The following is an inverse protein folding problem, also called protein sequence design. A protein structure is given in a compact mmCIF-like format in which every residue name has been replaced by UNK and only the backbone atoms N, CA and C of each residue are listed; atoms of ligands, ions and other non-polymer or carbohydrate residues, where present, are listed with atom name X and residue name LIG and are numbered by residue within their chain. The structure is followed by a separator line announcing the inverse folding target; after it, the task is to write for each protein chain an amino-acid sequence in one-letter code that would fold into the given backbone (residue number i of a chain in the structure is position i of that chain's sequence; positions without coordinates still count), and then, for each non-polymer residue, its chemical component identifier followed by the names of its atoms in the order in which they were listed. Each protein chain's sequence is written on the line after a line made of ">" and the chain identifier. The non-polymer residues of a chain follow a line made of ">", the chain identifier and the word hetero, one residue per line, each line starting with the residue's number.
data_IF_486257331165
#
_entry.id   IF_486257331165
#
_cell.length_a   1.000
_cell.length_b   1.000
_cell.length_c   1.000
_cell.angle_alpha   90.00
_cell.angle_beta   90.00
_cell.angle_gamma   90.00
#
_symmetry.space_group_name_H-M   'P 1'
#
loop_
_entity.id
_entity.type
_entity.pdbx_description
1 polymer ?
#
# COMPACT_ATOMS: atom_id res chain seq x y z
N UNK A 1 20.00 -7.34 9.36
CA UNK A 1 20.59 -8.17 11.01
C UNK A 1 19.79 -8.27 11.55
N UNK A 2 19.09 -9.68 11.91
CA UNK A 2 18.41 -10.05 13.10
C UNK A 2 19.67 -10.38 14.12
N UNK A 3 19.73 -9.37 15.49
CA UNK A 3 20.37 -9.70 16.48
C UNK A 3 19.57 -11.07 17.20
N UNK A 4 20.68 -11.79 17.12
CA UNK A 4 20.14 -13.35 17.74
C UNK A 4 20.59 -13.33 19.47
N UNK A 5 19.91 -13.10 20.61
CA UNK A 5 20.58 -13.15 21.63
C UNK A 5 21.39 -14.61 21.85
N UNK A 6 22.90 -13.90 22.06
CA UNK A 6 24.00 -15.03 22.43
C UNK A 6 24.29 -13.90 24.10
N UNK A 7 23.17 -14.15 24.58
CA UNK A 7 23.62 -13.60 26.30
C UNK A 7 24.08 -15.07 26.68
N UNK A 8 25.06 -15.58 26.87
CA UNK A 8 26.25 -16.41 27.86
C UNK A 8 26.25 -15.36 28.68
N UNK A 9 26.05 -15.94 30.01
CA UNK A 9 26.01 -15.22 31.50
C UNK A 9 27.32 -14.57 31.45
N UNK A 10 27.00 -13.09 30.96
CA UNK A 10 27.99 -12.27 31.70
C UNK A 10 27.25 -11.15 31.49
N UNK A 11 27.29 -10.19 32.77
CA UNK A 11 26.52 -9.31 33.04
C UNK A 11 27.66 -7.92 32.58
N UNK A 12 26.75 -7.53 31.20
CA UNK A 12 27.05 -6.54 30.52
C UNK A 12 25.79 -5.45 31.30
N UNK A 13 25.99 -4.17 31.12
CA UNK A 13 25.19 -3.73 32.39
C UNK A 13 24.77 -2.39 31.57
N UNK A 14 24.44 -2.76 30.16
CA UNK A 14 23.90 -1.90 29.13
C UNK A 14 22.47 -2.37 28.84
N UNK A 15 21.55 -1.21 29.78
CA UNK A 15 19.98 -1.09 29.88
C UNK A 15 19.37 -1.14 28.09
N UNK A 16 18.35 -2.05 27.70
CA UNK A 16 17.67 -2.24 26.51
C UNK A 16 17.71 -1.17 25.78
N UNK A 17 17.73 -0.27 26.28
CA UNK A 17 16.96 1.09 25.48
C UNK A 17 18.77 1.63 25.13
N UNK A 18 19.49 1.61 25.67
CA UNK A 18 20.87 1.69 25.19
C UNK A 18 21.29 0.82 24.08
N UNK A 19 20.96 -0.22 24.23
CA UNK A 19 21.05 -1.04 23.25
C UNK A 19 20.35 -0.97 21.92
N UNK A 20 19.19 -0.31 21.85
CA UNK A 20 17.81 -0.04 21.18
C UNK A 20 18.88 1.27 20.68
N UNK A 21 19.39 2.21 21.33
CA UNK A 21 19.91 3.40 20.41
C UNK A 21 21.24 2.92 19.87
N UNK A 22 22.43 2.13 20.20
CA UNK A 22 23.35 2.08 19.71
C UNK A 22 23.26 0.69 18.60
N UNK A 23 21.97 -0.10 18.43
CA UNK A 23 21.31 -0.40 17.24
C UNK A 23 20.99 0.25 16.29
N UNK A 24 20.24 1.61 16.47
CA UNK A 24 19.84 2.47 15.79
C UNK A 24 20.94 3.15 15.00
N UNK A 25 21.78 3.41 16.22
CA UNK A 25 23.09 4.40 15.38
C UNK A 25 24.07 3.54 14.82
N UNK A 26 24.02 2.57 15.01
CA UNK A 26 24.89 1.42 14.10
C UNK A 26 24.09 1.22 12.79
N UNK A 27 22.89 0.75 12.18
CA UNK A 27 21.80 1.19 11.72
C UNK A 27 22.31 2.76 10.30
N UNK A 28 22.38 3.61 11.52
CA UNK A 28 22.65 4.49 10.96
C UNK A 28 24.03 5.09 10.70
N UNK A 29 25.16 4.77 11.48
CA UNK A 29 26.26 4.34 11.36
C UNK A 29 27.74 3.48 10.75
N UNK A 30 26.80 2.27 10.21
CA UNK A 30 27.04 1.06 9.00
C UNK A 30 27.04 2.19 8.10
N UNK A 31 28.20 2.55 7.36
CA UNK A 31 28.17 3.56 6.37
C UNK A 31 27.17 3.64 5.69
N UNK A 32 25.74 4.21 5.59
CA UNK A 32 24.84 4.61 4.25
C UNK A 32 25.12 4.34 2.85
N UNK A 33 26.22 4.96 2.85
CA UNK A 33 27.34 5.30 1.83
C UNK A 33 27.88 3.82 1.22
N UNK A 34 28.22 3.19 2.37
CA UNK A 34 29.27 1.66 1.75
C UNK A 34 27.93 0.51 1.52
N UNK A 35 26.90 0.82 1.82
CA UNK A 35 25.61 -0.55 2.10
C UNK A 35 25.20 0.20 0.25
N UNK A 36 25.04 1.29 0.28
CA UNK A 36 24.82 1.97 -1.21
C UNK A 36 25.79 1.94 -2.19
N UNK A 37 26.86 2.02 -2.15
CA UNK A 37 27.50 1.51 -2.75
C UNK A 37 27.64 -0.02 -3.75
N UNK A 38 28.16 -0.79 -2.24
CA UNK A 38 27.59 -2.42 -2.99
C UNK A 38 26.34 -2.53 -3.77
N UNK A 39 25.48 -2.12 -2.93
CA UNK A 39 23.83 -2.02 -3.75
C UNK A 39 24.58 -1.71 -5.47
N UNK A 40 24.93 -0.59 -5.80
CA UNK A 40 25.26 -0.23 -7.31
C UNK A 40 25.74 -0.99 -8.10
N UNK A 41 27.26 -1.57 -7.33
CA UNK A 41 27.94 -2.30 -8.06
C UNK A 41 27.07 -3.83 -7.84
N UNK A 42 25.94 -4.03 -7.93
CA UNK A 42 25.22 -5.46 -7.75
C UNK A 42 23.71 -5.45 -8.00
N UNK A 43 23.21 -4.63 -8.52
CA UNK A 43 22.05 -3.96 -9.10
C UNK A 43 21.01 -5.37 -9.11
N UNK A 44 21.28 -6.09 -10.07
CA UNK A 44 20.91 -7.30 -10.63
C UNK A 44 20.13 -8.01 -8.93
N UNK A 45 21.25 -8.22 -8.53
CA UNK A 45 21.15 -8.70 -6.78
C UNK A 45 19.81 -8.35 -6.48
N UNK A 46 19.79 -6.92 -5.71
CA UNK A 46 19.20 -6.14 -5.11
C UNK A 46 17.86 -5.30 -5.00
N UNK A 47 18.07 -5.74 -6.46
CA UNK A 47 17.19 -4.87 -6.96
C UNK A 47 16.09 -5.36 -8.41
N UNK A 48 14.83 -5.70 -8.03
CA UNK A 48 13.96 -6.18 -8.75
C UNK A 48 13.50 -5.11 -10.04
N UNK A 49 13.54 -5.44 -10.93
CA UNK A 49 13.36 -4.95 -12.51
C UNK A 49 11.97 -5.06 -12.28
N UNK A 50 11.27 -3.99 -12.99
CA UNK A 50 9.26 -4.22 -13.58
C UNK A 50 9.48 -3.40 -14.69
N UNK A 51 9.31 -3.81 -15.95
CA UNK A 51 9.03 -3.52 -17.11
C UNK A 51 8.19 -2.46 -17.43
N UNK A 52 7.15 -2.59 -16.11
CA UNK A 52 6.08 -1.95 -16.34
C UNK A 52 5.84 -0.21 -15.89
N UNK A 53 7.11 0.17 -15.21
CA UNK A 53 7.35 1.66 -14.59
C UNK A 53 7.21 2.90 -15.66
N UNK A 54 7.75 2.38 -16.94
CA UNK A 54 7.82 3.23 -17.77
C UNK A 54 6.51 3.05 -18.37
N UNK A 55 5.46 2.28 -18.48
CA UNK A 55 4.29 2.34 -19.29
C UNK A 55 2.84 3.18 -17.82
N UNK A 56 3.38 3.08 -16.84
CA UNK A 56 2.32 3.88 -16.04
C UNK A 56 3.19 5.70 -15.59
N UNK A 57 4.07 5.54 -15.80
CA UNK A 57 4.57 6.68 -16.18
C UNK A 57 4.21 7.72 -17.06
N UNK A 58 3.99 7.13 -18.44
CA UNK A 58 3.81 7.43 -19.61
C UNK A 58 2.24 7.52 -19.65
N UNK A 59 1.80 6.62 -19.44
CA UNK A 59 0.15 6.84 -18.99
C UNK A 59 -0.36 7.94 -18.53
N UNK A 60 0.18 8.36 -17.32
CA UNK A 60 -0.05 9.43 -16.62
C UNK A 60 0.48 11.02 -17.00
N UNK A 61 1.04 10.91 -17.55
CA UNK A 61 1.55 12.11 -18.82
C UNK A 61 0.82 12.11 -19.52
N UNK A 62 -0.20 11.12 -20.53
CA UNK A 62 -0.27 11.15 -21.30
C UNK A 62 -1.96 11.62 -21.71
N UNK A 63 -2.35 11.94 -20.16
CA UNK A 63 -3.70 12.00 -19.50
C UNK A 63 -3.88 13.61 -19.16
N UNK A 64 -2.20 13.68 -18.75
CA UNK A 64 -2.47 15.34 -18.28
C UNK A 64 -2.32 15.16 -16.61
N UNK A 65 -1.58 13.68 -16.35
CA UNK A 65 -1.16 14.14 -15.39
C UNK A 65 0.04 14.57 -15.07
N UNK A 66 0.79 15.23 -13.77
CA UNK A 66 2.06 15.23 -13.75
C UNK A 66 2.88 14.76 -12.56
N UNK A 67 3.95 14.33 -12.85
CA UNK A 67 4.37 13.49 -12.00
C UNK A 67 6.00 13.93 -11.39
N UNK A 68 5.90 13.66 -9.89
CA UNK A 68 7.49 13.91 -9.06
C UNK A 68 7.87 12.96 -8.63
N UNK A 69 9.15 12.80 -8.52
CA UNK A 69 9.89 11.95 -7.63
C UNK A 69 10.52 12.97 -6.33
N UNK A 70 9.98 11.96 -4.90
CA UNK A 70 10.57 12.31 -3.80
C UNK A 70 11.49 11.36 -3.32
N UNK A 71 12.84 11.50 -2.75
CA UNK A 71 13.55 10.50 -2.31
C UNK A 71 14.41 10.87 -1.54
N UNK A 72 14.76 10.14 -0.50
CA UNK A 72 15.59 10.53 1.47
C UNK A 72 17.56 10.46 0.37
N UNK A 73 17.15 9.43 -0.27
CA UNK A 73 18.80 9.27 -1.28
C UNK A 73 19.42 10.48 -2.18
N UNK A 74 20.45 10.26 -1.87
CA UNK A 74 21.40 11.47 -2.71
C UNK A 74 21.33 11.17 -4.13
N UNK A 75 21.77 12.58 -5.05
CA UNK A 75 21.30 12.48 -6.42
C UNK A 75 21.94 10.90 -7.12
N UNK A 76 23.76 10.87 -6.52
CA UNK A 76 24.48 9.65 -7.53
C UNK A 76 23.24 8.24 -7.36
N UNK A 77 23.26 7.95 -5.95
CA UNK A 77 22.77 6.43 -5.77
C UNK A 77 21.42 6.61 -6.56
N UNK A 78 20.36 7.67 -6.61
CA UNK A 78 19.26 7.76 -7.10
C UNK A 78 18.97 7.52 -8.93
N UNK A 79 20.18 8.28 -8.88
CA UNK A 79 20.48 8.19 -10.95
C UNK A 79 20.81 6.74 -10.94
N UNK A 80 21.83 5.90 -10.25
CA UNK A 80 21.98 4.58 -10.50
C UNK A 80 21.13 3.38 -10.36
N UNK A 81 20.32 3.72 -9.60
CA UNK A 81 19.13 3.21 -9.81
C UNK A 81 18.20 3.21 -10.57
N UNK A 82 17.84 4.75 -11.02
CA UNK A 82 16.81 4.82 -11.65
C UNK A 82 17.43 4.87 -13.52
N UNK A 83 18.77 4.86 -13.96
CA UNK A 83 19.38 4.33 -14.83
C UNK A 83 19.06 3.13 -15.07
N UNK A 84 19.44 2.40 -14.22
CA UNK A 84 19.23 0.92 -14.23
C UNK A 84 17.99 0.21 -14.51
N UNK A 85 16.47 0.95 -13.51
CA UNK A 85 14.98 0.67 -13.90
C UNK A 85 14.78 0.80 -15.08
N UNK A 86 14.98 2.25 -15.73
CA UNK A 86 13.92 2.98 -16.74
C UNK A 86 15.22 3.72 -17.57
N UNK A 87 16.43 3.34 -17.36
CA UNK A 87 17.12 4.03 -18.48
C UNK A 87 18.41 5.39 -17.90
N UNK A 88 18.98 5.79 -18.51
CA UNK A 88 20.02 6.99 -18.41
C UNK A 88 19.34 7.75 -18.99
N UNK A 89 17.51 8.34 -19.08
CA UNK A 89 17.01 9.43 -19.82
C UNK A 89 16.12 9.51 -19.04
N UNK A 90 15.75 8.64 -17.44
CA UNK A 90 14.80 8.26 -16.56
C UNK A 90 14.08 10.18 -15.83
N UNK A 91 15.12 10.91 -15.94
CA UNK A 91 14.65 12.53 -15.49
C UNK A 91 13.71 13.12 -16.58
N UNK A 92 13.54 12.20 -17.81
CA UNK A 92 12.43 13.01 -18.51
C UNK A 92 10.97 12.04 -18.23
N UNK A 93 11.18 10.85 -17.64
CA UNK A 93 9.75 10.41 -17.00
C UNK A 93 9.19 11.44 -15.96
N UNK A 94 9.73 12.17 -15.05
CA UNK A 94 9.14 13.32 -13.81
C UNK A 94 8.92 14.33 -14.35
N UNK A 95 7.73 15.05 -13.99
CA UNK A 95 8.03 16.53 -14.41
C UNK A 95 9.15 17.69 -13.21
N UNK A 96 9.06 17.23 -12.25
CA UNK A 96 10.05 17.44 -11.20
C UNK A 96 10.97 16.03 -10.03
N UNK A 97 11.92 15.93 -10.10
CA UNK A 97 12.83 15.02 -9.34
C UNK A 97 13.46 15.93 -8.02
N UNK A 98 13.18 15.19 -6.92
CA UNK A 98 13.89 15.96 -5.71
C UNK A 98 14.49 14.74 -4.97
N UNK A 99 15.81 14.80 -4.52
CA UNK A 99 16.51 14.29 -3.88
C UNK A 99 17.15 14.61 -2.67
N UNK A 100 17.34 14.13 -1.43
CA UNK A 100 17.88 14.10 -0.29
C UNK A 100 16.67 15.17 0.51
N UNK A 101 15.60 14.63 0.59
CA UNK A 101 14.55 15.11 0.40
C UNK A 101 14.17 15.40 2.39
N UNK A 102 15.00 14.10 3.19
CA UNK A 102 14.69 14.37 4.92
C UNK A 102 13.54 14.12 5.08
N UNK A 103 12.66 13.28 4.41
CA UNK A 103 11.26 12.84 5.10
C UNK A 103 11.42 11.96 6.50
N UNK A 104 10.77 12.41 7.15
CA UNK A 104 9.81 13.05 7.45
C UNK A 104 9.69 14.64 7.41
N UNK A 105 10.94 15.11 7.80
CA UNK A 105 11.02 16.56 7.77
C UNK A 105 10.97 17.44 7.01
N UNK A 106 10.67 16.87 5.30
CA UNK A 106 10.23 17.56 4.23
C UNK A 106 8.65 18.25 4.23
N UNK A 107 7.91 17.35 5.10
CA UNK A 107 6.48 17.64 5.37
C UNK A 107 6.43 18.85 5.96
N UNK A 108 7.25 19.23 6.74
CA UNK A 108 7.10 20.12 7.73
C UNK A 108 8.09 21.48 7.42
N UNK A 109 8.67 21.66 8.17
CA UNK A 109 9.78 22.78 8.06
C UNK A 109 10.82 22.69 6.91
N UNK A 110 11.44 21.15 6.54
CA UNK A 110 12.02 20.86 5.31
C UNK A 110 13.17 21.50 5.50
N UNK A 111 14.07 21.70 4.60
CA UNK A 111 15.66 22.21 4.56
C UNK A 111 15.80 23.06 3.16
N UNK A 112 16.80 23.89 3.17
CA UNK A 112 17.49 24.39 2.01
C UNK A 112 17.13 23.64 0.67
N UNK A 113 16.44 24.62 -0.35
CA UNK A 113 15.74 24.07 -1.75
C UNK A 113 16.96 24.29 -2.51
N UNK A 114 17.61 23.74 -3.39
CA UNK A 114 18.69 23.55 -4.25
C UNK A 114 18.54 22.99 -5.58
N UNK A 115 19.32 23.09 -6.78
CA UNK A 115 18.93 22.42 -7.98
C UNK A 115 20.60 21.43 -8.14
N UNK A 116 20.39 20.43 -8.42
CA UNK A 116 21.52 19.83 -8.83
C UNK A 116 21.63 19.72 -10.02
N UNK A 117 23.49 20.32 -10.06
CA UNK A 117 23.98 19.95 -11.65
C UNK A 117 24.27 18.92 -11.96
N UNK A 118 23.00 17.86 -12.61
CA UNK A 118 23.74 16.71 -12.92
C UNK A 118 24.79 16.02 -13.68
N UNK A 119 25.57 16.69 -14.13
CA UNK A 119 26.97 16.84 -14.95
C UNK A 119 28.23 15.92 -13.60
N UNK A 120 28.14 17.25 -12.81
CA UNK A 120 28.53 17.57 -11.41
C UNK A 120 28.05 16.20 -10.08
N UNK A 121 26.80 16.10 -10.03
CA UNK A 121 26.39 15.23 -8.89
C UNK A 121 26.28 16.44 -7.82
N UNK A 122 26.55 17.40 -7.70
CA UNK A 122 26.36 18.21 -6.61
C UNK A 122 24.99 19.62 -6.99
N UNK A 123 24.88 19.98 -5.06
CA UNK A 123 24.03 20.76 -5.13
C UNK A 123 24.68 22.62 -6.30
N UNK A 124 24.14 22.89 -7.13
CA UNK A 124 24.54 24.31 -7.24
C UNK A 124 24.51 25.18 -5.69
N UNK A 125 25.49 25.91 -5.87
CA UNK A 125 25.53 27.26 -4.93
C UNK A 125 24.36 27.90 -4.76
N UNK A 126 23.81 28.18 -3.79
CA UNK A 126 22.17 29.31 -3.40
C UNK A 126 20.98 28.66 -3.15
N UNK A 127 19.95 29.20 -3.11
CA UNK A 127 18.87 28.64 -2.79
C UNK A 127 17.91 28.82 -3.97
N UNK A 128 17.15 27.54 -4.57
CA UNK A 128 16.70 27.31 -5.70
C UNK A 128 15.24 28.57 -5.76
N UNK A 129 14.78 29.59 -6.16
CA UNK A 129 13.49 30.60 -5.68
C UNK A 129 12.24 30.45 -7.45
N UNK A 130 13.06 29.84 -8.22
CA UNK A 130 12.28 29.47 -9.38
C UNK A 130 11.57 28.68 -10.15
N UNK A 131 10.38 28.32 -10.47
CA UNK A 131 9.50 27.37 -11.21
C UNK A 131 10.19 26.39 -11.59
N UNK A 132 9.83 24.52 -10.95
CA UNK A 132 10.29 23.67 -10.77
C UNK A 132 10.32 23.32 -13.03
N UNK A 133 11.43 22.81 -13.02
CA UNK A 133 11.13 22.66 -14.66
C UNK A 133 11.59 20.89 -14.91
N UNK A 134 10.87 20.43 -16.19
CA UNK A 134 10.89 19.05 -15.98
C UNK A 134 12.55 18.51 -17.05
N UNK A 135 12.78 17.32 -16.39
CA UNK A 135 13.98 17.36 -16.39
C UNK A 135 15.32 18.13 -15.31
N UNK A 136 14.85 18.66 -14.77
CA UNK A 136 15.88 19.36 -13.80
C UNK A 136 15.59 18.04 -12.78
N UNK A 137 16.73 18.08 -11.67
CA UNK A 137 16.41 17.92 -10.28
C UNK A 137 17.40 18.72 -9.57
N UNK A 138 16.44 18.12 -7.96
CA UNK A 138 16.23 19.41 -6.68
C UNK A 138 16.81 18.30 -5.76
N UNK A 139 17.24 18.73 -4.90
CA UNK A 139 17.89 18.68 -3.51
C UNK A 139 17.16 19.09 -2.25
N UNK A 140 17.03 18.82 -1.06
CA UNK A 140 16.11 19.40 0.22
C UNK A 140 14.80 19.77 0.11
N UNK A 141 14.74 21.22 0.43
CA UNK A 141 13.16 21.48 0.54
C UNK A 141 12.48 21.04 1.41
N UNK A 142 10.98 22.05 1.05
CA UNK A 142 9.88 21.36 1.55
C UNK A 142 9.02 21.58 1.03
N UNK A 143 7.74 20.64 1.68
CA UNK A 143 6.24 20.58 0.65
C UNK A 143 5.54 21.70 0.69
N UNK A 144 5.81 23.24 1.21
CA UNK A 144 5.32 24.67 0.94
C UNK A 144 5.52 25.08 -0.29
N UNK A 145 7.62 25.14 -0.17
CA UNK A 145 8.41 25.62 -1.44
C UNK A 145 7.80 24.79 -2.57
N UNK A 146 7.76 23.21 -2.43
CA UNK A 146 7.41 22.40 -3.80
C UNK A 146 5.54 22.75 -4.21
N UNK A 147 4.57 22.99 -3.56
CA UNK A 147 3.74 23.82 -3.86
C UNK A 147 3.53 25.49 -4.53
N UNK A 148 4.01 25.83 -4.00
CA UNK A 148 4.70 27.06 -4.37
C UNK A 148 5.60 27.27 -5.93
N UNK A 149 6.00 26.79 -6.10
CA UNK A 149 6.97 25.93 -7.27
C UNK A 149 6.25 25.29 -8.59
N UNK A 150 6.08 24.36 -7.84
CA UNK A 150 5.27 23.11 -9.08
C UNK A 150 3.49 23.34 -9.28
N UNK A 151 3.27 24.66 -8.72
CA UNK A 151 1.54 24.59 -8.67
C UNK A 151 0.92 23.92 -8.58
N UNK A 152 1.03 22.78 -7.23
CA UNK A 152 0.22 22.03 -7.05
C UNK A 152 -0.38 22.02 -5.97
N UNK A 153 -2.25 21.95 -6.07
CA UNK A 153 -2.59 21.99 -5.13
C UNK A 153 -3.11 20.31 -4.05
N UNK A 154 -3.36 20.86 -3.07
CA UNK A 154 -3.23 19.60 -1.63
C UNK A 154 -3.83 17.93 -2.42
N UNK A 155 -4.91 18.70 -2.38
CA UNK A 155 -5.98 17.50 -2.33
C UNK A 155 -5.69 16.76 -3.82
N UNK A 156 -5.06 17.09 -4.82
CA UNK A 156 -4.98 16.74 -6.02
C UNK A 156 -3.35 15.64 -6.07
N UNK A 157 -3.17 15.68 -5.01
CA UNK A 157 -1.86 15.16 -5.12
C UNK A 157 -1.97 13.71 -4.67
N UNK A 158 -1.87 12.51 -5.31
CA UNK A 158 -1.43 10.86 -4.79
C UNK A 158 -0.06 11.26 -4.60
N UNK A 159 0.36 11.02 -3.20
CA UNK A 159 1.56 10.15 -2.79
C UNK A 159 1.69 8.63 -2.16
N UNK A 160 2.74 8.45 -3.35
CA UNK A 160 2.97 6.69 -3.31
C UNK A 160 4.02 6.73 -2.52
N UNK A 161 4.20 5.67 -1.15
CA UNK A 161 5.18 5.63 -0.70
C UNK A 161 5.01 3.88 0.32
N UNK A 162 5.76 3.28 0.42
CA UNK A 162 5.96 2.43 1.33
C UNK A 162 6.32 2.15 2.91
N UNK A 163 6.82 3.92 3.13
CA UNK A 163 6.69 3.83 4.56
C UNK A 163 5.54 5.16 5.23
N UNK A 164 5.01 4.30 5.83
CA UNK A 164 3.92 4.38 7.09
C UNK A 164 3.40 5.58 7.51
N UNK A 165 4.73 5.67 7.85
CA UNK A 165 5.37 6.96 8.79
C UNK A 165 5.42 8.37 8.18
N UNK A 166 6.69 8.13 7.76
CA UNK A 166 7.34 9.13 6.62
C UNK A 166 6.60 9.70 5.91
N UNK A 167 6.35 8.66 4.93
CA UNK A 167 5.23 8.92 3.54
C UNK A 167 3.58 8.80 3.81
N UNK A 168 3.35 8.21 4.24
CA UNK A 168 1.58 8.19 4.62
C UNK A 168 1.22 9.01 5.54
N UNK A 169 1.61 8.39 6.78
CA UNK A 169 0.84 9.26 7.97
C UNK A 169 1.18 11.53 8.21
N UNK A 170 2.55 11.45 7.72
CA UNK A 170 2.93 12.82 7.50
C UNK A 170 1.65 13.67 6.68
N UNK A 171 1.94 13.11 4.76
CA UNK A 171 1.64 13.58 4.15
C UNK A 171 0.04 13.82 4.84
N UNK A 172 -0.37 13.17 5.06
CA UNK A 172 -2.19 13.09 4.67
C UNK A 172 -2.41 14.19 5.94
N UNK A 173 -1.90 13.96 7.50
CA UNK A 173 -2.11 14.27 8.42
C UNK A 173 -1.55 16.02 8.08
N UNK A 174 -0.32 16.96 7.69
CA UNK A 174 0.23 17.79 7.53
C UNK A 174 -0.44 18.72 5.81
N UNK A 175 -0.58 17.55 5.01
CA UNK A 175 -0.85 18.58 3.98
C UNK A 175 -2.23 18.18 3.38
N UNK A 176 -2.92 17.64 3.33
CA UNK A 176 -4.41 17.00 3.25
C UNK A 176 -3.93 16.40 1.86
N UNK A 177 -2.64 15.35 1.93
CA UNK A 177 -2.41 14.86 0.24
C UNK A 177 -3.38 13.43 0.20
N UNK A 178 -3.60 12.98 -1.02
CA UNK A 178 -4.35 12.02 -0.97
C UNK A 178 -3.09 10.79 -0.76
N UNK A 179 -3.08 9.48 -0.37
CA UNK A 179 -1.91 8.47 0.02
C UNK A 179 -2.36 7.11 -0.68
N UNK A 180 -1.45 6.47 -1.38
CA UNK A 180 -1.10 4.77 -1.71
C UNK A 180 0.66 4.19 -1.39
N UNK A 181 -0.66 3.60 -0.24
CA UNK A 181 0.88 2.88 1.07
C UNK A 181 1.25 1.00 0.10
N UNK A 182 2.16 1.27 -0.92
CA UNK A 182 2.85 -0.08 -1.12
C UNK A 182 3.24 -0.82 -0.04
N UNK A 183 3.10 -2.01 -0.12
CA UNK A 183 3.32 -3.18 1.11
C UNK A 183 3.66 -4.30 0.46
N UNK A 184 4.70 -4.80 -0.15
CA UNK A 184 5.47 -5.63 -0.78
C UNK A 184 4.90 -6.88 -0.46
N UNK A 185 4.75 -7.38 1.16
CA UNK A 185 4.64 -8.26 2.04
C UNK A 185 3.44 -8.66 1.58
N UNK A 186 2.19 -7.94 1.15
CA UNK A 186 1.24 -8.21 0.96
C UNK A 186 0.58 -9.33 0.05
N UNK A 187 1.40 -9.97 -1.35
CA UNK A 187 1.14 -10.60 -1.90
C UNK A 187 1.73 -12.22 -1.12
N UNK A 188 2.28 -12.57 -0.09
CA UNK A 188 2.73 -13.68 0.72
C UNK A 188 1.37 -13.21 1.75
N UNK A 189 1.16 -13.03 2.13
CA UNK A 189 -0.32 -12.47 3.21
C UNK A 189 -1.42 -12.56 2.55
N UNK A 190 -1.85 -12.36 1.45
CA UNK A 190 -2.68 -12.66 0.42
C UNK A 190 -3.02 -14.53 0.01
N UNK A 191 -1.44 -14.89 -0.38
CA UNK A 191 -1.12 -16.35 -0.44
C UNK A 191 -1.62 -17.14 0.52
N UNK A 192 -0.88 -17.05 2.21
CA UNK A 192 -1.22 -17.94 3.09
C UNK A 192 -3.05 -17.19 3.42
N UNK A 193 -3.25 -16.23 3.29
CA UNK A 193 -4.70 -15.98 3.84
C UNK A 193 -5.31 -16.65 2.70
N UNK A 194 -5.49 -16.96 1.57
CA UNK A 194 -6.43 -17.65 1.13
C UNK A 194 -5.79 -19.29 1.27
N UNK A 195 -5.15 -19.91 1.79
CA UNK A 195 -4.74 -21.02 1.53
C UNK A 195 -5.21 -21.41 2.62
N UNK A 196 -5.15 -20.54 3.84
CA UNK A 196 -5.42 -21.19 5.74
C UNK A 196 -6.34 -20.41 5.87
N UNK A 197 -7.33 -19.84 5.53
CA UNK A 197 -8.38 -19.03 5.70
C UNK A 197 -9.50 -20.29 6.94
N UNK A 198 -9.35 -21.36 6.39
CA UNK A 198 -10.25 -22.35 7.13
C UNK A 198 -9.73 -22.26 8.80
N UNK A 199 -8.40 -21.95 9.10
CA UNK A 199 -7.69 -21.82 10.28
C UNK A 199 -8.03 -20.37 11.02
N UNK A 200 -8.46 -19.56 10.37
CA UNK A 200 -9.09 -18.01 10.74
C UNK A 200 -10.54 -18.24 11.28
N UNK A 201 -11.27 -18.83 10.04
CA UNK A 201 -12.59 -19.33 10.56
C UNK A 201 -12.67 -20.08 11.68
N UNK A 202 -12.34 -21.27 12.03
CA UNK A 202 -11.86 -22.02 13.40
C UNK A 202 -11.78 -21.26 14.65
N UNK A 203 -10.74 -19.67 14.17
CA UNK A 203 -10.98 -19.09 14.96
C UNK A 203 -12.24 -17.97 15.91
N UNK A 204 -12.06 -17.82 14.49
CA UNK A 204 -13.32 -16.61 14.81
C UNK A 204 -14.53 -17.65 15.65
N UNK A 205 -15.00 -18.68 15.05
CA UNK A 205 -16.05 -19.57 15.78
C UNK A 205 -16.09 -20.26 16.69
N UNK A 206 -14.94 -20.05 17.08
CA UNK A 206 -14.61 -20.53 18.76
C UNK A 206 -14.43 -19.36 19.84
N UNK A 207 -14.18 -18.45 19.11
CA UNK A 207 -14.38 -17.23 20.26
C UNK A 207 -15.95 -16.66 20.32
N UNK A 208 -16.76 -16.97 18.99
CA UNK A 208 -17.76 -17.10 19.32
C UNK A 208 -18.90 -18.28 20.38
N UNK A 209 -18.31 -18.99 20.01
CA UNK A 209 -18.65 -20.13 20.65
C UNK A 209 -18.40 -19.87 22.30
N UNK A 210 -17.39 -19.29 22.74
CA UNK A 210 -16.91 -18.59 23.91
C UNK A 210 -17.94 -17.43 24.97
N UNK A 211 -17.85 -16.53 23.58
CA UNK A 211 -19.02 -15.19 23.94
C UNK A 211 -20.42 -15.79 24.29
N UNK A 212 -20.47 -16.68 23.61
CA UNK A 212 -22.45 -17.14 23.81
C UNK A 212 -22.41 -18.26 25.11
N UNK A 213 -21.52 -18.68 25.65
CA UNK A 213 -20.86 -19.35 26.93
C UNK A 213 -21.06 -18.26 28.15
N UNK A 214 -20.80 -16.74 27.91
CA UNK A 214 -20.26 -15.61 29.03
C UNK A 214 -21.86 -15.14 28.72
N UNK A 215 -22.60 -15.21 27.64
CA UNK A 215 -23.97 -14.86 27.89
C UNK A 215 -25.00 -15.75 28.87
N UNK A 216 -24.60 -16.82 29.32
CA UNK A 216 -25.01 -17.73 29.56
C UNK A 216 -25.61 -17.03 31.28
N UNK A 217 -26.37 -17.61 32.07
CA UNK A 217 -26.71 -17.00 33.53
C UNK A 217 -25.79 -17.74 34.48
N UNK A 218 -25.54 -18.65 34.04
CA UNK A 218 -24.69 -19.65 35.22
C UNK A 218 -23.26 -19.42 34.96
N UNK A 219 -22.29 -18.57 34.58
CA UNK A 219 -21.63 -18.99 34.18
C UNK A 219 -19.90 -18.81 35.47
N UNK A 220 -20.39 -19.19 36.57
CA UNK A 220 -19.64 -19.70 37.23
C UNK A 220 -19.50 -21.64 37.07
N UNK A 221 -20.76 -22.06 37.06
CA UNK A 221 -20.25 -23.69 36.41
C UNK A 221 -19.62 -24.21 34.57
N UNK A 222 -19.83 -22.59 34.12
CA UNK A 222 -19.41 -22.73 32.63
C UNK A 222 -17.01 -22.44 32.93
N UNK A 223 -17.28 -21.69 33.83
CA UNK A 223 -15.58 -21.15 33.92
C UNK A 223 -14.67 -22.44 33.39
N UNK A 224 -14.78 -23.45 34.27
CA UNK A 224 -13.28 -24.68 33.23
C UNK A 224 -13.96 -24.37 31.51
N UNK A 225 -15.42 -24.98 31.01
CA UNK A 225 -15.24 -25.18 29.87
C UNK A 225 -14.68 -23.73 29.07
N UNK A 226 -14.53 -22.53 29.80
CA UNK A 226 -14.30 -21.30 29.15
C UNK A 226 -13.03 -20.95 29.43
N UNK A 227 -12.10 -21.43 30.14
CA UNK A 227 -11.16 -21.38 30.07
C UNK A 227 -10.43 -22.63 29.08
N UNK A 228 -10.69 -23.45 28.84
CA UNK A 228 -10.67 -24.66 27.73
C UNK A 228 -10.85 -24.07 26.37
N UNK A 229 -11.96 -23.39 26.26
CA UNK A 229 -11.96 -22.57 25.27
C UNK A 229 -11.26 -21.41 24.67
N UNK A 230 -10.96 -21.03 25.91
CA UNK A 230 -9.76 -19.80 25.80
C UNK A 230 -8.67 -20.55 25.21
N UNK A 231 -8.46 -22.08 25.69
CA UNK A 231 -6.73 -22.24 25.29
C UNK A 231 -6.43 -22.76 24.01
N UNK A 232 -7.58 -23.10 23.45
CA UNK A 232 -7.85 -23.72 22.19
C UNK A 232 -8.13 -22.73 21.16
N UNK A 233 -8.62 -21.08 21.57
CA UNK A 233 -8.59 -20.40 20.65
C UNK A 233 -7.02 -19.59 20.23
N UNK A 234 -6.11 -20.00 21.59
CA UNK A 234 -4.86 -19.23 21.63
C UNK A 234 -3.95 -20.68 20.92
N UNK A 235 -3.88 -21.77 21.27
CA UNK A 235 -3.45 -22.78 20.49
C UNK A 235 -3.63 -22.58 18.52
N UNK A 236 -4.93 -22.42 18.72
CA UNK A 236 -5.71 -21.75 17.02
C UNK A 236 -4.63 -21.18 16.40
N UNK A 237 -4.89 -19.63 17.00
CA UNK A 237 -4.27 -18.69 17.20
C UNK A 237 -2.67 -18.44 16.64
N UNK A 238 -1.81 -19.15 17.78
CA UNK A 238 -0.27 -19.75 17.53
C UNK A 238 -0.17 -20.85 15.90
N UNK A 239 -0.91 -21.80 15.98
CA UNK A 239 -0.58 -22.28 14.48
C UNK A 239 -1.07 -21.71 13.54
N UNK A 240 -1.92 -20.91 13.50
CA UNK A 240 -2.49 -19.92 12.40
C UNK A 240 -1.16 -18.57 11.96
N UNK A 241 -0.92 -18.20 13.05
CA UNK A 241 0.15 -17.20 13.37
C UNK A 241 1.74 -17.55 12.53
N UNK A 242 2.12 -18.91 13.06
CA UNK A 242 3.19 -19.78 12.89
C UNK A 242 3.61 -20.05 10.92
N UNK A 243 2.47 -19.90 10.58
CA UNK A 243 1.90 -19.80 8.33
C UNK A 243 2.41 -19.26 8.08
N UNK A 244 2.67 -17.65 8.62
CA UNK A 244 2.78 -16.54 8.39
C UNK A 244 4.66 -16.16 8.82
N UNK A 245 4.91 -16.10 10.04
CA UNK A 245 6.15 -16.22 10.43
C UNK A 245 6.39 -16.17 11.63
N UNK A 246 7.37 -16.44 12.25
CA UNK A 246 7.78 -16.74 14.22
C UNK A 246 6.36 -15.27 14.54
N UNK A 247 6.77 -13.98 13.84
CA UNK A 247 5.91 -12.63 14.61
C UNK A 247 4.38 -13.05 14.30
N UNK A 248 4.16 -13.99 13.54
CA UNK A 248 2.77 -14.15 12.79
C UNK A 248 2.61 -12.97 11.10
N UNK A 249 1.34 -12.73 11.23
CA UNK A 249 0.84 -11.86 10.10
C UNK A 249 1.28 -10.35 10.53
N UNK A 250 1.53 -9.28 9.37
CA UNK A 250 1.59 -8.22 9.27
C UNK A 250 0.23 -7.60 9.87
N UNK A 251 -0.60 -8.12 9.38
CA UNK A 251 -1.95 -7.42 9.74
C UNK A 251 -2.54 -7.88 10.78
N UNK A 252 -2.66 -8.86 11.17
CA UNK A 252 -2.95 -9.56 12.86
C UNK A 252 -2.24 -10.85 13.42
N UNK A 253 -2.90 -10.71 14.60
CA UNK A 253 -2.96 -11.99 15.33
C UNK A 253 -4.30 -12.47 16.19
N UNK A 254 -4.19 -13.69 15.37
CA UNK A 254 -6.15 -14.41 15.60
C UNK A 254 -6.72 -13.56 14.73
N UNK A 255 -8.10 -13.10 15.73
CA UNK A 255 -9.26 -12.30 14.95
C UNK A 255 -8.72 -11.05 15.51
N UNK A 256 -7.64 -10.77 16.00
CA UNK A 256 -7.19 -9.65 16.00
C UNK A 256 -6.11 -8.71 15.51
N UNK A 257 -6.44 -7.47 14.85
CA UNK A 257 -5.63 -6.27 13.59
C UNK A 257 -4.46 -5.97 14.44
N UNK A 258 -3.30 -5.98 14.32
CA UNK A 258 -1.97 -5.01 14.35
C UNK A 258 -2.11 -3.95 14.18
N UNK A 259 -1.35 -2.98 15.66
CA UNK A 259 -1.26 -1.92 15.03
C UNK A 259 -1.07 -1.21 13.87
N UNK A 260 0.10 -1.73 13.02
CA UNK A 260 0.18 -1.54 11.73
C UNK A 260 -1.37 -1.57 10.78
N UNK A 261 -1.99 -2.78 10.60
CA UNK A 261 -3.44 -2.66 9.79
C UNK A 261 -4.00 -1.30 10.58
N UNK A 262 -4.69 -1.08 11.54
CA UNK A 262 -5.09 -0.50 11.63
C UNK A 262 -4.60 1.75 11.54
N UNK A 263 -2.94 1.49 11.36
CA UNK A 263 -2.55 2.55 10.93
C UNK A 263 -2.50 2.41 9.33
N UNK A 264 -2.70 1.34 8.40
CA UNK A 264 -3.28 1.53 7.01
C UNK A 264 -4.43 1.61 6.93
N UNK A 265 -5.17 1.20 7.35
CA UNK A 265 -6.74 1.73 7.57
C UNK A 265 -7.14 3.41 7.95
N UNK A 266 -6.33 3.92 8.50
CA UNK A 266 -7.13 5.21 8.64
C UNK A 266 -6.00 6.13 7.85
N UNK A 267 -4.84 5.60 7.12
CA UNK A 267 -3.88 6.92 6.99
C UNK A 267 -3.97 6.42 5.44
N UNK A 268 -3.77 5.31 5.18
CA UNK A 268 -3.49 5.18 3.83
C UNK A 268 -4.88 5.17 2.76
N UNK A 269 -5.47 6.08 2.21
CA UNK A 269 -6.34 5.60 1.23
C UNK A 269 -6.41 4.91 0.26
N UNK A 270 -5.42 4.49 -0.23
CA UNK A 270 -5.36 3.16 -0.92
C UNK A 270 -4.15 2.19 -0.80
N UNK A 271 -3.95 1.12 -0.78
CA UNK A 271 -2.93 0.28 -0.61
C UNK A 271 -2.85 -1.00 -1.81
N UNK A 272 -1.33 -1.56 -1.86
CA UNK A 272 -1.42 -2.51 -2.78
C UNK A 272 -0.15 -3.19 -2.46
N UNK A 273 -0.39 -4.37 -2.98
CA UNK A 273 1.35 -5.15 -3.46
C UNK A 273 2.53 -4.15 -3.97
N UNK A 274 2.37 -3.19 -5.06
CA UNK A 274 3.04 -2.84 -5.85
C UNK A 274 2.30 -1.63 -6.08
N UNK A 275 2.91 -0.92 -6.72
CA UNK A 275 1.83 0.84 -7.39
C UNK A 275 1.77 0.60 -9.05
N UNK A 276 2.41 -0.25 -9.37
CA UNK A 276 2.08 -0.48 -10.70
C UNK A 276 0.81 -0.98 -10.88
N UNK A 277 0.19 -1.71 -10.31
CA UNK A 277 -1.55 -2.41 -10.31
C UNK A 277 -2.32 -0.97 -10.45
N UNK A 278 -1.99 0.16 -10.33
CA UNK A 278 -2.52 1.02 -11.01
C UNK A 278 -2.76 1.15 -12.56
N UNK A 279 -1.84 0.27 -13.11
CA UNK A 279 -2.12 0.62 -15.01
C UNK A 279 -3.20 -0.79 -15.02
N UNK A 280 -3.86 -1.32 -14.45
CA UNK A 280 -5.00 -2.45 -14.59
C UNK A 280 -6.23 -1.43 -14.02
N UNK A 281 -5.87 -0.25 -14.10
CA UNK A 281 -7.66 0.93 -13.80
C UNK A 281 -7.17 1.87 -14.67
N UNK A 282 -8.70 2.40 -14.94
CA UNK A 282 -8.86 3.74 -15.95
C UNK A 282 -7.40 4.88 -14.84
N UNK A 283 -7.78 5.76 -15.23
CA UNK A 283 -7.02 6.92 -15.00
C UNK A 283 -8.18 7.86 -14.47
N UNK A 284 -9.76 7.67 -14.44
CA UNK A 284 -10.48 8.12 -14.43
C UNK A 284 -11.94 7.10 -13.24
N UNK A 285 -10.98 6.16 -12.93
CA UNK A 285 -11.80 5.11 -11.91
C UNK A 285 -11.95 6.07 -10.98
N UNK A 286 -12.81 5.91 -9.95
CA UNK A 286 -13.82 6.09 -8.74
C UNK A 286 -13.33 5.14 -7.78
N UNK A 287 -12.26 5.09 -6.71
CA UNK A 287 -12.31 4.19 -5.88
C UNK A 287 -13.08 4.31 -4.49
N UNK A 288 -13.78 3.20 -4.40
CA UNK A 288 -15.15 3.00 -3.47
C UNK A 288 -14.60 2.02 -1.83
N UNK A 289 -14.67 2.57 -0.92
CA UNK A 289 -14.64 1.85 0.15
C UNK A 289 -16.49 1.44 0.65
N UNK A 290 -17.08 0.23 0.96
CA UNK A 290 -18.11 0.53 1.61
C UNK A 290 -18.20 1.17 2.51
N UNK A 291 -19.50 1.80 3.67
CA UNK A 291 -19.49 2.71 4.00
C UNK A 291 -19.45 1.90 5.64
N UNK A 292 -18.51 2.33 6.57
CA UNK A 292 -18.24 1.88 7.60
C UNK A 292 -19.52 2.51 8.81
N UNK A 293 -20.47 1.69 9.06
CA UNK A 293 -21.64 1.49 10.08
C UNK A 293 -21.12 1.96 11.46
N UNK A 294 -21.94 2.63 12.30
CA UNK A 294 -21.58 2.60 13.72
C UNK A 294 -22.13 1.60 14.53
N UNK A 295 -21.64 1.14 15.59
CA UNK A 295 -22.68 0.20 16.02
C UNK A 295 -24.36 0.53 16.31
N UNK A 296 -24.70 1.29 16.74
CA UNK A 296 -26.00 1.44 16.83
C UNK A 296 -26.40 1.24 15.59
N UNK A 297 -26.08 1.76 14.43
CA UNK A 297 -26.64 1.61 13.01
C UNK A 297 -26.64 0.01 12.33
N UNK A 298 -25.41 -0.61 12.90
CA UNK A 298 -25.66 -2.07 12.45
C UNK A 298 -27.00 -2.63 12.66
N UNK A 299 -27.10 -2.68 14.48
CA UNK A 299 -27.84 -2.80 15.20
C UNK A 299 -29.37 -2.58 14.41
N UNK A 300 -29.49 -1.18 14.13
CA UNK A 300 -30.96 -0.75 13.63
C UNK A 300 -31.28 -1.59 12.18
N UNK A 301 -30.05 -1.83 11.23
CA UNK A 301 -29.98 -2.11 9.98
C UNK A 301 -30.35 -3.77 10.11
N UNK A 302 -30.00 -3.97 10.76
CA UNK A 302 -30.30 -5.63 11.23
C UNK A 302 -31.42 -5.81 11.77
N UNK A 303 -32.59 -5.30 12.36
CA UNK A 303 -33.75 -5.33 13.02
C UNK A 303 -34.69 -4.90 11.59
N UNK A 304 -34.49 -3.72 10.78
CA UNK A 304 -34.88 -3.09 9.43
C UNK A 304 -35.04 -4.61 8.30
N UNK A 305 -33.75 -5.16 7.81
CA UNK A 305 -33.89 -6.59 7.47
C UNK A 305 -34.62 -7.73 7.48
N UNK A 306 -34.84 -7.63 8.84
CA UNK A 306 -35.33 -8.84 9.77
C UNK A 306 -37.37 -8.27 9.82
N UNK A 307 -37.05 -7.27 9.76
CA UNK A 307 -38.61 -6.46 9.42
C UNK A 307 -38.82 -7.05 7.95
N UNK A 308 -38.05 -7.06 7.07
CA UNK A 308 -38.70 -6.25 5.58
C UNK A 308 -38.10 -8.44 4.91
N UNK A 309 -38.15 -9.24 6.01
CA UNK A 309 -37.99 -10.84 5.16
C UNK A 309 -39.09 -11.41 6.12
N UNK A 310 -40.15 -10.99 7.24
CA UNK A 310 -41.07 -10.97 8.03
C UNK A 310 -42.32 -10.99 6.81
N UNK A 311 -42.19 -9.27 6.67
CA UNK A 311 -43.51 -8.74 5.54
C UNK A 311 -43.26 -9.42 4.32
N UNK A 312 -42.06 -10.08 3.91
CA UNK A 312 -42.19 -10.69 2.32
C UNK A 312 -43.07 -11.87 2.85
N UNK A 313 -42.73 -12.87 3.45
CA UNK A 313 -43.57 -13.98 3.77
C UNK A 313 -44.95 -13.70 4.11
N UNK A 314 -45.06 -12.96 4.24
CA UNK A 314 -47.14 -12.65 4.43
C UNK A 314 -47.72 -12.55 3.02
N UNK A 315 -47.11 -11.70 1.75
CA UNK A 315 -47.50 -11.16 1.48
C UNK A 315 -47.67 -12.01 -0.38
N UNK A 316 -47.72 -13.40 -0.25
CA UNK A 316 -47.88 -13.67 -1.69
C UNK A 316 -48.74 -13.68 -2.42
N UNK A 317 -48.95 -12.47 -3.04
CA UNK A 317 -50.30 -12.25 -3.89
C UNK A 317 -50.33 -11.43 -5.25
N UNK A 318 -50.33 -11.84 -5.98
CA UNK A 318 -50.71 -10.72 -7.36
C UNK A 318 -49.89 -9.89 -7.41
N UNK A 319 -48.64 -10.07 -8.28
CA UNK A 319 -48.71 -9.16 -9.36
C UNK A 319 -48.19 -9.48 -10.79
N UNK A 320 -48.59 -9.06 -12.22
CA UNK A 320 -49.04 -9.88 -12.96
C UNK A 320 -47.55 -9.47 -13.78
N UNK A 321 -47.03 -10.77 -14.56
CA UNK A 321 -46.15 -10.53 -15.66
C UNK A 321 -46.17 -8.83 -16.34
N UNK A 322 -44.70 -8.52 -17.30
CA UNK A 322 -44.41 -8.00 -18.46
C UNK A 322 -43.00 -7.95 -18.67
N UNK A 323 -42.92 -8.79 -19.29
CA UNK A 323 -41.93 -9.14 -20.34
C UNK A 323 -41.32 -8.09 -21.46
N UNK A 324 -39.92 -6.97 -20.91
CA UNK A 324 -39.15 -6.88 -21.95
C UNK A 324 -38.50 -5.82 -21.62
N UNK A 325 -36.68 -5.92 -21.49
CA UNK A 325 -36.12 -6.60 -22.47
C UNK A 325 -35.04 -5.67 -22.63
N UNK A 326 -33.52 -6.04 -21.99
CA UNK A 326 -32.42 -5.57 -22.03
C UNK A 326 -31.47 -6.24 -20.77
N UNK A 327 -31.05 -6.75 -20.79
CA UNK A 327 -29.87 -7.80 -19.82
C UNK A 327 -28.73 -6.90 -20.05
N UNK A 328 -28.59 -6.14 -19.48
CA UNK A 328 -26.82 -5.92 -19.05
C UNK A 328 -26.37 -6.49 -18.53
N UNK A 329 -25.05 -7.72 -19.17
CA UNK A 329 -24.68 -8.88 -18.31
C UNK A 329 -23.31 -7.59 -17.43
N UNK A 330 -23.86 -7.91 -16.06
CA UNK A 330 -22.83 -7.34 -15.16
C UNK A 330 -22.24 -8.20 -15.75
N UNK A 331 -20.52 -8.08 -15.30
CA UNK A 331 -18.81 -8.93 -15.70
C UNK A 331 -18.95 -9.42 -14.22
N UNK A 332 -19.13 -10.84 -14.28
CA UNK A 332 -19.03 -11.30 -12.60
C UNK A 332 -17.60 -11.53 -12.20
N UNK A 333 -17.28 -11.30 -11.17
CA UNK A 333 -16.02 -10.98 -10.63
C UNK A 333 -15.62 -12.41 -10.16
N UNK A 334 -14.40 -12.99 -10.06
CA UNK A 334 -13.84 -14.03 -9.86
C UNK A 334 -13.99 -15.35 -11.02
N UNK A 335 -13.25 -15.98 -11.59
CA UNK A 335 -13.45 -17.12 -12.49
C UNK A 335 -11.87 -17.44 -11.64
N UNK A 336 -11.48 -18.87 -11.26
CA UNK A 336 -10.85 -19.50 -10.45
C UNK A 336 -9.83 -20.02 -12.08
N UNK A 337 -8.22 -19.89 -11.85
CA UNK A 337 -7.34 -20.96 -12.71
C UNK A 337 -7.81 -20.82 -14.20
N UNK A 338 -6.60 -20.72 -14.98
CA UNK A 338 -6.15 -21.30 -15.70
C UNK A 338 -4.96 -20.51 -16.65
N UNK A 339 -3.82 -20.75 -16.89
CA UNK A 339 -3.02 -21.61 -18.25
C UNK A 339 -2.22 -19.87 -18.75
N UNK A 340 -0.94 -20.17 -18.69
CA UNK A 340 0.05 -18.77 -19.69
C UNK A 340 -0.29 -19.15 -21.01
N UNK A 341 -0.43 -17.52 -21.48
CA UNK A 341 -0.80 -17.46 -23.32
C UNK A 341 0.85 -16.78 -23.17
N UNK A 342 1.30 -17.00 -24.04
CA UNK A 342 2.58 -16.73 -24.53
C UNK A 342 2.54 -15.11 -25.02
N UNK A 343 3.76 -14.78 -25.46
CA UNK A 343 3.72 -13.08 -26.40
C UNK A 343 3.37 -12.91 -27.75
N UNK A 344 2.66 -13.69 -28.24
CA UNK A 344 2.44 -13.47 -29.97
C UNK A 344 0.68 -13.33 -30.13
N UNK A 345 -0.05 -12.81 -29.72
CA UNK A 345 -1.26 -12.57 -29.07
C UNK A 345 -1.71 -11.17 -28.94
N UNK A 346 -0.48 -10.19 -28.86
CA UNK A 346 -0.93 -9.14 -28.51
C UNK A 346 -0.47 -7.98 -29.76
N UNK A 347 -0.25 -8.78 -31.06
CA UNK A 347 0.46 -7.41 -31.71
C UNK A 347 -0.75 -7.54 -33.03
N UNK A 348 -1.76 -8.04 -33.01
CA UNK A 348 -2.61 -8.28 -34.35
C UNK A 348 -4.67 -7.06 -33.96
N UNK A 349 -4.13 -6.67 -32.89
CA UNK A 349 -5.55 -5.66 -32.47
C UNK A 349 -5.25 -4.39 -33.04
N UNK A 350 -3.64 -4.17 -33.43
CA UNK A 350 -3.49 -2.88 -33.91
C UNK A 350 -3.54 -2.46 -35.35
N UNK A 351 -3.73 -3.47 -36.12
CA UNK A 351 -3.41 -3.52 -37.70
C UNK A 351 -4.77 -3.57 -38.27
N UNK A 352 -6.14 -3.87 -37.79
CA UNK A 352 -7.45 -3.46 -38.49
C UNK A 352 -8.27 -2.59 -38.26
N UNK A 353 -8.15 -1.36 -38.12
CA UNK A 353 -8.90 -0.75 -37.91
C UNK A 353 -9.32 0.90 -38.52
N UNK A 354 -9.11 0.68 -39.86
CA UNK A 354 -9.35 1.78 -40.79
C UNK A 354 -9.86 1.14 -42.35
N UNK A 355 -10.90 0.86 -42.85
CA UNK A 355 -11.73 1.20 -43.72
C UNK A 355 -13.39 1.12 -44.23
N UNK A 356 -13.68 1.85 -45.06
CA UNK A 356 -15.17 2.30 -45.32
C UNK A 356 -16.24 2.82 -43.91
N UNK A 357 -16.97 3.66 -44.79
CA UNK A 357 -17.40 3.97 -46.22
C UNK A 357 -18.14 5.59 -46.08
N UNK A 358 -18.08 6.47 -47.18
CA UNK A 358 -18.84 7.59 -47.78
C UNK A 358 -18.49 7.82 -49.02
N UNK A 359 -19.52 6.94 -49.59
CA UNK A 359 -19.57 7.92 -51.31
C UNK A 359 -21.03 8.74 -50.73
N UNK A 360 -20.46 9.94 -52.15
CA UNK A 360 -21.17 11.10 -52.72
C UNK A 360 -20.45 11.68 -53.29
N UNK A 361 -20.15 11.37 -54.69
CA UNK A 361 -20.44 12.15 -56.05
C UNK A 361 -19.98 11.65 -57.26
#
# INVERSE_FOLDING_TARGET
>A
MICKPYFSVNVLTSNMVQVCIQCESAVVGTSISSLKADVLQNLDKYIIKDNRIKPLLQLINAHGGRTFLLTNSNYSYTNGVLSYLIGPDWTSYFDVSIVDAKKPLWFAKGTVFRQIDTATGTPKIGVHQGLLKKGDVYAGGNSDDFRRLFNARDREVLYIGDHIFGDVLKSKKTKGWRTFLVIPELVKEISIWSQRHDLFEKVVELTKQVEAMYNQINVMSAQSIIQEGNTQIRERTQEMDNYYSKMGSLFRSGSRTTFFASQVERFADLYSSSCYNLLYYPLFYFFRAPMSLMPHEVNADKCIREKKSSSASSGASRRKNFHSGKSFKTIPHVQEDAAAATEEELLDEVNNGGQSSSESE
#
